data_IF_876546989094
#
_entry.id   IF_876546989094
#
_cell.length_a   1.000
_cell.length_b   1.000
_cell.length_c   1.000
_cell.angle_alpha   90.00
_cell.angle_beta   90.00
_cell.angle_gamma   90.00
#
_symmetry.space_group_name_H-M   'P 1'
#
loop_
_entity.id
_entity.type
_entity.pdbx_description
1 polymer ?
#
# COMPACT_ATOMS: atom_id res chain seq x y z
N UNK A 1 -22.61 40.56 -41.64
CA UNK A 1 -23.66 39.81 -40.85
C UNK A 1 -24.08 38.95 -40.18
N UNK A 2 -23.53 38.05 -40.53
CA UNK A 2 -23.63 36.32 -40.22
C UNK A 2 -23.08 36.04 -39.14
N UNK A 3 -21.78 36.79 -38.52
CA UNK A 3 -20.95 36.40 -37.26
C UNK A 3 -21.63 37.27 -36.22
N UNK A 4 -22.87 38.39 -36.33
CA UNK A 4 -23.67 38.85 -35.30
C UNK A 4 -24.65 38.38 -35.26
N UNK A 5 -25.44 37.67 -36.01
CA UNK A 5 -26.41 36.48 -35.92
C UNK A 5 -25.93 35.30 -35.05
N UNK A 6 -25.36 34.33 -35.39
CA UNK A 6 -24.85 33.95 -34.98
C UNK A 6 -24.16 34.15 -32.97
N UNK A 7 -23.45 35.20 -32.95
CA UNK A 7 -23.53 35.90 -31.68
C UNK A 7 -25.14 35.54 -30.91
N UNK A 8 -26.03 36.20 -31.31
CA UNK A 8 -27.30 36.20 -31.03
C UNK A 8 -27.54 34.86 -30.64
N UNK A 9 -27.61 34.30 -31.48
CA UNK A 9 -27.87 32.99 -31.25
C UNK A 9 -27.57 31.79 -29.77
N UNK A 10 -26.26 32.22 -30.09
CA UNK A 10 -25.77 31.52 -28.71
C UNK A 10 -26.40 32.54 -27.34
N UNK A 11 -26.17 33.59 -27.37
CA UNK A 11 -26.30 34.14 -26.18
C UNK A 11 -27.82 33.97 -25.94
N UNK A 12 -28.75 33.99 -26.78
CA UNK A 12 -30.40 33.22 -26.52
C UNK A 12 -30.14 31.66 -26.43
N UNK A 13 -29.44 30.98 -26.19
CA UNK A 13 -29.03 29.56 -26.12
C UNK A 13 -28.71 29.51 -24.40
N UNK A 14 -27.66 30.63 -24.62
CA UNK A 14 -26.97 30.53 -23.00
C UNK A 14 -28.01 30.93 -21.87
N UNK A 15 -29.26 32.03 -22.07
CA UNK A 15 -30.06 32.59 -21.33
C UNK A 15 -31.25 31.87 -20.89
N UNK A 16 -32.08 30.86 -22.24
CA UNK A 16 -32.60 29.54 -22.42
C UNK A 16 -32.34 28.72 -21.49
N UNK A 17 -30.59 28.22 -20.84
CA UNK A 17 -30.48 27.35 -20.10
C UNK A 17 -30.02 28.08 -19.21
N UNK A 18 -29.96 29.27 -18.49
CA UNK A 18 -29.73 29.89 -17.57
C UNK A 18 -31.54 29.74 -16.99
N UNK A 19 -32.38 30.37 -17.68
CA UNK A 19 -33.30 30.23 -17.48
C UNK A 19 -34.85 28.89 -16.69
N UNK A 20 -33.60 28.02 -17.72
CA UNK A 20 -34.01 26.50 -17.34
C UNK A 20 -33.90 26.16 -15.73
N UNK A 21 -32.30 26.39 -15.66
CA UNK A 21 -31.66 26.19 -14.57
C UNK A 21 -32.03 26.67 -13.70
N UNK A 22 -32.22 28.12 -13.15
CA UNK A 22 -33.15 28.71 -12.60
C UNK A 22 -34.13 28.36 -11.56
N UNK A 23 -35.46 28.03 -12.71
CA UNK A 23 -36.36 27.39 -13.09
C UNK A 23 -36.45 25.50 -12.00
N UNK A 24 -35.56 25.38 -12.67
CA UNK A 24 -35.22 23.49 -12.02
C UNK A 24 -35.18 23.96 -10.73
N UNK A 25 -34.00 24.93 -9.88
CA UNK A 25 -33.66 25.24 -8.76
C UNK A 25 -34.60 25.61 -8.01
N UNK A 26 -35.61 26.78 -8.21
CA UNK A 26 -37.13 26.81 -7.95
C UNK A 26 -37.95 26.15 -7.45
N UNK A 27 -38.09 25.07 -8.22
CA UNK A 27 -38.93 24.20 -8.31
C UNK A 27 -38.55 23.14 -7.38
N UNK A 28 -37.23 22.72 -7.33
CA UNK A 28 -36.63 21.46 -6.49
C UNK A 28 -36.07 22.15 -5.16
N UNK A 29 -36.03 23.59 -4.76
CA UNK A 29 -35.59 24.28 -3.81
C UNK A 29 -35.67 23.54 -2.57
N UNK A 30 -36.78 23.10 -2.14
CA UNK A 30 -36.71 22.37 -1.03
C UNK A 30 -36.14 21.09 -0.49
N UNK A 31 -36.22 20.41 -1.78
CA UNK A 31 -35.33 18.87 -1.87
C UNK A 31 -33.92 19.43 -1.70
N UNK A 32 -33.52 20.11 -2.43
CA UNK A 32 -32.13 20.39 -2.85
C UNK A 32 -31.50 20.82 -1.74
N UNK A 33 -32.68 21.42 -0.66
CA UNK A 33 -31.93 21.84 0.80
C UNK A 33 -32.02 21.28 1.51
N UNK A 34 -32.68 20.31 1.56
CA UNK A 34 -32.71 18.94 2.60
C UNK A 34 -31.74 17.84 2.24
N UNK A 35 -31.31 17.56 0.95
CA UNK A 35 -30.08 17.17 0.74
C UNK A 35 -28.70 17.49 1.03
N UNK A 36 -28.83 18.84 0.77
CA UNK A 36 -27.76 19.80 1.73
C UNK A 36 -27.37 19.55 3.29
N UNK A 37 -28.61 19.51 3.54
CA UNK A 37 -28.46 19.19 5.02
C UNK A 37 -28.22 18.00 5.46
N UNK A 38 -28.82 17.02 4.68
CA UNK A 38 -28.09 15.76 5.04
C UNK A 38 -26.57 15.41 4.53
N UNK A 39 -26.28 16.04 3.82
CA UNK A 39 -24.63 16.30 3.97
C UNK A 39 -23.91 16.41 4.52
N UNK A 40 -24.55 17.70 4.99
CA UNK A 40 -23.83 18.32 6.26
C UNK A 40 -23.99 17.49 7.37
N UNK A 41 -24.89 16.88 7.83
CA UNK A 41 -25.20 15.84 8.76
C UNK A 41 -24.29 15.15 8.74
N UNK A 42 -23.88 14.13 7.67
CA UNK A 42 -23.52 13.23 7.58
C UNK A 42 -21.78 14.00 7.69
N UNK A 43 -21.63 14.99 7.02
CA UNK A 43 -19.72 15.57 7.54
C UNK A 43 -19.95 15.69 9.03
N UNK A 44 -20.42 15.88 9.59
CA UNK A 44 -20.31 16.87 10.88
C UNK A 44 -20.40 15.26 11.73
N UNK A 45 -21.28 14.52 11.72
CA UNK A 45 -21.44 12.86 11.90
C UNK A 45 -19.93 12.61 12.13
N UNK A 46 -19.46 12.47 10.86
CA UNK A 46 -17.85 12.09 10.52
C UNK A 46 -16.62 12.77 11.44
N UNK A 47 -17.18 13.89 11.39
CA UNK A 47 -15.99 14.90 12.07
C UNK A 47 -16.32 14.59 14.04
N UNK A 48 -17.57 14.31 14.39
CA UNK A 48 -17.54 13.93 15.67
C UNK A 48 -17.28 12.39 15.75
N UNK A 49 -17.36 11.74 14.71
CA UNK A 49 -16.85 10.07 15.31
C UNK A 49 -14.99 10.59 15.27
N UNK A 50 -14.59 10.90 13.97
CA UNK A 50 -13.35 11.43 13.89
C UNK A 50 -12.68 11.63 15.60
N UNK A 51 -13.30 12.95 15.79
CA UNK A 51 -12.66 13.69 16.78
C UNK A 51 -12.79 13.18 18.26
N UNK A 52 -13.82 12.76 18.06
CA UNK A 52 -14.49 11.81 19.76
C UNK A 52 -14.29 10.49 20.25
N UNK A 53 -14.18 9.90 19.04
CA UNK A 53 -13.92 8.21 19.46
C UNK A 53 -12.59 8.19 18.31
N UNK A 54 -12.27 8.81 17.71
CA UNK A 54 -11.09 7.83 16.90
C UNK A 54 -10.01 8.45 17.48
N UNK A 55 -9.43 9.64 17.88
CA UNK A 55 -8.56 10.24 18.43
C UNK A 55 -8.19 10.19 19.40
N UNK A 56 -9.11 9.70 20.37
CA UNK A 56 -8.49 9.69 21.76
C UNK A 56 -8.05 7.28 21.62
N UNK A 57 -8.59 6.88 20.97
CA UNK A 57 -8.45 5.65 20.61
C UNK A 57 -7.02 5.26 19.27
N UNK A 58 -6.96 6.25 18.83
CA UNK A 58 -5.09 6.48 18.33
C UNK A 58 -4.04 6.55 19.11
N UNK A 59 -4.82 7.64 20.09
CA UNK A 59 -3.42 7.92 21.06
C UNK A 59 -3.15 6.72 21.81
N UNK A 60 -4.62 6.15 22.53
CA UNK A 60 -4.24 4.66 23.71
C UNK A 60 -3.31 3.66 22.04
N UNK A 61 -3.79 3.47 21.21
CA UNK A 61 -3.10 2.44 20.39
C UNK A 61 -1.72 2.81 20.00
N UNK A 62 -1.15 4.39 19.66
CA UNK A 62 0.24 4.83 20.09
C UNK A 62 1.08 4.35 20.75
N UNK A 63 0.29 4.69 22.17
CA UNK A 63 1.06 4.31 23.57
C UNK A 63 1.21 3.00 23.78
N UNK A 64 0.46 2.14 23.43
CA UNK A 64 0.35 0.04 23.40
C UNK A 64 1.55 0.05 22.26
N UNK A 65 2.09 0.55 21.18
CA UNK A 65 2.52 0.00 20.46
C UNK A 65 4.32 0.36 21.13
N UNK A 66 4.38 1.72 21.63
CA UNK A 66 5.41 2.43 21.76
C UNK A 66 6.66 0.87 22.43
N UNK A 67 5.81 0.00 23.77
CA UNK A 67 6.57 -1.15 24.21
C UNK A 67 7.33 -2.12 23.37
N UNK A 68 6.12 -2.66 22.17
CA UNK A 68 6.42 -2.92 21.09
C UNK A 68 7.62 -2.84 20.65
N UNK A 69 7.63 -1.56 19.90
CA UNK A 69 8.50 -0.64 19.35
C UNK A 69 10.18 -1.64 19.99
N UNK A 70 10.10 -1.03 21.39
CA UNK A 70 11.39 -1.18 22.22
C UNK A 70 11.92 -2.60 22.23
N UNK A 71 10.60 -4.47 22.08
CA UNK A 71 11.19 -5.47 22.18
C UNK A 71 11.60 -5.74 20.69
N UNK A 72 10.77 -4.89 19.80
CA UNK A 72 11.08 -4.95 18.50
C UNK A 72 12.44 -4.55 17.67
N UNK A 73 12.90 -3.58 18.51
CA UNK A 73 14.69 -3.29 18.06
C UNK A 73 15.41 -3.86 18.68
N UNK A 74 15.40 -4.17 19.68
CA UNK A 74 15.87 -5.78 20.38
C UNK A 74 16.09 -7.05 19.76
N UNK A 75 15.20 -7.36 18.27
CA UNK A 75 14.97 -8.51 17.82
C UNK A 75 14.46 -9.54 18.57
N UNK A 76 13.60 -8.95 19.79
CA UNK A 76 12.54 -9.80 20.55
C UNK A 76 11.38 -10.49 20.13
N UNK A 77 11.29 -10.57 18.94
CA UNK A 77 10.14 -10.99 18.09
C UNK A 77 8.88 -11.84 18.91
N UNK A 78 9.28 -12.69 19.71
CA UNK A 78 8.23 -13.24 20.07
C UNK A 78 7.09 -12.65 21.33
N UNK A 79 8.08 -11.25 22.07
CA UNK A 79 7.30 -10.76 23.26
C UNK A 79 6.81 -9.74 22.18
N UNK A 80 7.21 -9.25 21.58
CA UNK A 80 7.07 -8.22 20.31
C UNK A 80 5.59 -8.56 19.78
N UNK A 81 5.51 -9.34 19.52
CA UNK A 81 3.85 -10.08 18.53
C UNK A 81 2.91 -10.55 19.57
N UNK A 82 3.37 -11.27 20.53
CA UNK A 82 2.31 -11.82 21.40
C UNK A 82 2.21 -11.18 23.06
N UNK A 83 3.05 -10.06 23.35
CA UNK A 83 2.98 -9.35 24.54
C UNK A 83 4.15 -9.74 25.79
N UNK A 84 4.03 -8.90 26.40
CA UNK A 84 4.74 -10.13 27.68
C UNK A 84 3.37 -9.86 29.12
N UNK A 85 4.17 -10.77 29.65
CA UNK A 85 3.34 -11.05 31.09
C UNK A 85 2.72 -9.49 32.34
N UNK A 86 3.06 -8.37 31.75
CA UNK A 86 2.95 -7.18 32.94
C UNK A 86 1.55 -6.53 31.91
N UNK A 87 2.49 -5.59 30.99
CA UNK A 87 1.67 -4.37 30.35
C UNK A 87 1.76 -4.38 28.86
N UNK A 88 2.26 -5.03 28.56
CA UNK A 88 2.28 -5.19 26.92
C UNK A 88 1.58 -6.36 26.17
N UNK A 89 0.23 -5.67 25.36
CA UNK A 89 -0.79 -6.74 25.21
C UNK A 89 0.37 -7.49 23.59
N UNK A 90 1.05 -7.03 22.86
CA UNK A 90 1.52 -7.51 21.58
C UNK A 90 1.20 -7.14 20.38
N UNK A 91 1.90 -7.12 19.76
CA UNK A 91 1.65 -6.29 18.08
C UNK A 91 -0.09 -7.62 17.45
N UNK A 92 -0.04 -7.90 17.72
CA UNK A 92 -1.54 -8.80 17.42
C UNK A 92 -2.50 -8.20 18.13
N UNK A 93 -2.91 -8.29 19.15
CA UNK A 93 -3.73 -7.68 19.95
C UNK A 93 -4.06 -6.27 19.88
N UNK A 94 -2.30 -5.54 19.60
CA UNK A 94 -2.88 -3.76 19.04
C UNK A 94 -3.72 -3.49 17.81
N UNK A 95 -3.26 -5.03 17.00
CA UNK A 95 -3.99 -4.60 15.34
C UNK A 95 -5.49 -5.16 15.62
N UNK A 96 -5.77 -5.96 16.90
CA UNK A 96 -6.74 -5.91 16.63
C UNK A 96 -7.99 -5.24 17.59
N UNK A 97 -6.94 -5.01 18.86
CA UNK A 97 -8.03 -4.09 19.39
C UNK A 97 -8.27 -2.82 18.86
N UNK A 98 -7.73 -2.01 18.44
CA UNK A 98 -7.27 -0.80 17.34
C UNK A 98 -7.84 -0.81 16.34
N UNK A 99 -8.20 -1.70 15.39
CA UNK A 99 -8.15 -1.83 13.93
C UNK A 99 -9.29 -0.23 13.86
N UNK A 100 -8.65 0.02 12.48
CA UNK A 100 -9.19 1.54 11.96
C UNK A 100 -8.72 2.75 12.66
N UNK A 101 -7.40 2.45 13.70
CA UNK A 101 -6.35 3.08 13.55
C UNK A 101 -5.63 3.39 13.06
N UNK A 102 -4.77 4.25 12.82
CA UNK A 102 -3.16 4.16 12.12
C UNK A 102 -2.02 3.55 12.72
N UNK A 103 -1.85 3.67 14.18
CA UNK A 103 -1.32 2.77 14.79
C UNK A 103 -1.67 1.22 14.78
N UNK A 104 -3.01 1.05 15.07
CA UNK A 104 -3.55 -0.21 14.61
C UNK A 104 -3.37 -1.15 13.35
N UNK A 105 -3.12 0.17 12.29
CA UNK A 105 -2.73 -0.68 10.77
C UNK A 105 -1.44 -1.03 10.78
N UNK A 106 -0.44 0.32 11.87
CA UNK A 106 0.79 -0.21 11.77
C UNK A 106 1.58 -1.58 12.46
N UNK A 107 0.58 -1.44 13.42
CA UNK A 107 0.56 -2.91 14.86
C UNK A 107 0.35 -4.28 13.28
N UNK A 108 0.08 -4.04 12.61
CA UNK A 108 -0.19 -5.23 11.38
C UNK A 108 1.36 -5.43 10.74
N UNK A 109 1.62 -4.33 10.68
CA UNK A 109 3.16 -3.94 9.58
C UNK A 109 4.48 -4.90 10.62
N UNK A 110 3.77 -4.71 11.63
CA UNK A 110 4.98 -4.70 12.75
C UNK A 110 4.64 -6.44 13.32
N UNK A 111 3.79 -7.18 13.47
CA UNK A 111 3.06 -8.41 13.65
C UNK A 111 3.53 -9.52 12.72
N UNK A 112 3.32 -8.50 11.43
CA UNK A 112 3.64 -9.55 9.81
C UNK A 112 5.11 -9.78 10.07
N UNK A 113 5.73 -8.62 10.12
CA UNK A 113 7.60 -8.81 10.80
C UNK A 113 7.85 -9.41 11.56
N UNK A 114 7.57 -9.50 12.84
CA UNK A 114 7.61 -10.43 13.76
C UNK A 114 7.23 -11.69 13.24
N UNK A 115 6.41 -12.11 13.06
CA UNK A 115 5.52 -13.58 13.00
C UNK A 115 6.75 -14.38 11.59
N UNK A 116 6.93 -13.32 10.70
CA UNK A 116 8.09 -13.91 9.43
C UNK A 116 9.39 -14.13 9.94
N UNK A 117 9.90 -13.26 11.43
CA UNK A 117 11.37 -13.29 11.79
C UNK A 117 11.46 -15.03 12.54
N UNK A 118 10.00 -15.40 13.03
CA UNK A 118 9.86 -16.17 13.91
C UNK A 118 9.78 -17.29 12.65
N UNK A 119 9.50 -17.63 11.85
CA UNK A 119 9.71 -18.18 10.81
C UNK A 119 8.09 -19.00 10.50
N UNK A 120 7.24 -18.18 11.00
CA UNK A 120 5.75 -18.33 10.62
C UNK A 120 5.26 -17.50 9.70
N UNK A 121 5.75 -18.26 8.31
CA UNK A 121 5.27 -17.40 7.34
C UNK A 121 3.34 -17.54 7.02
N UNK A 122 3.09 -18.48 6.79
CA UNK A 122 1.45 -18.12 7.07
C UNK A 122 0.76 -16.80 8.14
N UNK A 123 1.24 -17.17 9.10
CA UNK A 123 0.75 -15.96 10.41
C UNK A 123 1.41 -14.07 9.62
N UNK A 124 2.74 -14.69 9.11
CA UNK A 124 3.43 -13.20 8.29
C UNK A 124 2.63 -12.87 7.66
N UNK A 125 1.64 -13.38 6.53
CA UNK A 125 1.02 -13.36 5.70
C UNK A 125 -0.33 -12.64 6.00
N UNK A 126 -0.95 -13.30 6.53
CA UNK A 126 -1.97 -12.53 7.27
C UNK A 126 -1.80 -11.10 8.00
N UNK A 127 -1.10 -10.94 9.03
CA UNK A 127 -1.01 -9.72 9.41
C UNK A 127 -0.07 -8.60 8.02
N UNK A 128 0.83 -8.95 7.44
CA UNK A 128 1.16 -8.20 6.01
C UNK A 128 0.12 -7.80 5.20
N UNK A 129 -0.28 -8.75 4.63
CA UNK A 129 -1.30 -8.22 4.06
C UNK A 129 -2.76 -7.54 4.61
N UNK A 130 -3.34 -7.66 5.91
CA UNK A 130 -4.15 -6.62 6.92
C UNK A 130 -3.36 -5.47 6.60
N UNK A 131 -2.27 -4.52 5.97
CA UNK A 131 -2.10 -3.64 6.67
C UNK A 131 -1.96 -2.81 4.85
N UNK A 132 -2.97 -2.17 5.40
CA UNK A 132 -3.39 -0.86 4.36
C UNK A 132 -2.70 0.62 4.28
N UNK A 133 -1.35 0.33 3.65
CA UNK A 133 -0.45 1.79 3.92
C UNK A 133 0.02 2.28 2.72
N UNK A 134 0.77 3.19 2.17
CA UNK A 134 1.02 3.88 0.80
C UNK A 134 2.36 4.45 1.14
N UNK A 135 2.91 4.30 1.99
CA UNK A 135 4.64 5.39 2.62
C UNK A 135 5.31 4.84 1.38
N UNK A 136 5.94 5.45 1.16
CA UNK A 136 6.95 4.87 -0.16
C UNK A 136 7.51 3.99 0.16
N UNK A 137 8.62 4.20 1.20
CA UNK A 137 9.44 3.07 1.62
C UNK A 137 8.84 2.02 2.33
N UNK A 138 8.10 2.03 3.48
CA UNK A 138 7.20 0.52 3.94
C UNK A 138 6.66 -0.01 3.04
N UNK A 139 5.92 0.83 2.73
CA UNK A 139 4.60 -0.14 1.84
C UNK A 139 5.41 -1.53 0.80
N UNK A 140 6.57 -1.02 -0.30
CA UNK A 140 6.99 -1.41 -1.23
C UNK A 140 7.96 -2.81 -0.27
N UNK A 141 8.22 -2.19 0.58
CA UNK A 141 9.11 -3.94 1.93
C UNK A 141 7.86 -4.75 2.28
N UNK A 142 7.01 -3.86 2.65
CA UNK A 142 5.95 -5.00 3.32
C UNK A 142 5.26 -6.25 2.15
N UNK A 143 5.50 -5.52 1.02
CA UNK A 143 4.97 -6.40 -0.59
C UNK A 143 5.80 -7.45 -0.86
N UNK A 144 7.09 -6.99 -0.60
CA UNK A 144 9.15 -7.47 -0.92
C UNK A 144 8.26 -9.22 0.11
N UNK A 145 8.12 -7.99 1.69
CA UNK A 145 7.98 -9.21 2.80
C UNK A 145 7.00 -10.61 2.69
N UNK A 146 6.16 -10.13 1.94
CA UNK A 146 5.15 -10.90 1.03
C UNK A 146 5.05 -12.05 0.40
N UNK A 147 6.46 -11.68 -0.56
CA UNK A 147 7.32 -12.36 -1.54
C UNK A 147 8.04 -13.61 -0.65
N UNK A 148 8.56 -13.06 0.32
CA UNK A 148 9.73 -13.81 1.00
C UNK A 148 8.79 -14.65 1.56
N UNK A 149 7.69 -14.66 1.89
CA UNK A 149 7.12 -15.45 2.39
C UNK A 149 6.06 -16.66 2.00
N UNK A 150 6.21 -16.30 0.53
CA UNK A 150 5.45 -17.18 -0.61
C UNK A 150 6.72 -17.78 -0.94
N UNK A 151 7.91 -17.32 -1.21
CA UNK A 151 8.93 -18.10 -1.55
C UNK A 151 9.83 -19.02 -0.62
N UNK A 152 9.36 -19.05 0.30
CA UNK A 152 9.80 -19.62 2.05
C UNK A 152 8.70 -20.76 1.82
N UNK A 153 7.57 -20.58 1.62
CA UNK A 153 5.96 -21.49 1.33
C UNK A 153 6.82 -22.37 -0.12
N UNK A 154 7.09 -22.31 -0.72
CA UNK A 154 7.88 -22.84 -2.08
C UNK A 154 6.77 -22.14 -2.86
N UNK A 155 5.34 -21.40 -3.06
CA UNK A 155 4.87 -20.58 -3.76
C UNK A 155 5.71 -19.70 -4.65
N UNK A 156 7.11 -20.13 -5.47
CA UNK A 156 7.50 -19.13 -6.65
C UNK A 156 6.68 -18.15 -7.13
N UNK A 157 5.84 -18.85 -7.74
CA UNK A 157 4.97 -17.90 -8.87
C UNK A 157 4.40 -16.55 -7.96
N UNK A 158 4.03 -16.81 -6.70
CA UNK A 158 3.44 -15.55 -6.15
C UNK A 158 4.68 -14.83 -5.48
N UNK A 159 5.12 -15.62 -5.15
CA UNK A 159 6.64 -14.93 -4.85
C UNK A 159 7.60 -13.83 -5.45
N UNK A 160 7.35 -14.35 -6.99
CA UNK A 160 7.80 -13.53 -8.30
C UNK A 160 7.38 -12.62 -8.49
N UNK A 161 5.79 -12.72 -8.57
CA UNK A 161 4.67 -11.38 -8.71
C UNK A 161 5.12 -10.67 -7.52
N UNK A 162 4.78 -10.81 -6.35
CA UNK A 162 4.71 -9.99 -5.64
C UNK A 162 6.35 -9.19 -5.19
N UNK A 163 7.70 -9.50 -5.98
CA UNK A 163 8.98 -8.36 -5.56
C UNK A 163 8.36 -7.90 -7.33
N UNK A 164 8.04 -8.24 -8.18
CA UNK A 164 7.69 -7.13 -9.44
C UNK A 164 6.84 -5.92 -8.86
N UNK A 165 5.79 -6.62 -8.12
CA UNK A 165 4.63 -5.78 -7.51
C UNK A 165 5.60 -4.61 -6.50
N UNK A 166 6.41 -4.77 -5.64
CA UNK A 166 7.22 -4.15 -4.71
C UNK A 166 8.34 -3.16 -5.30
N UNK A 167 8.66 -3.53 -6.81
CA UNK A 167 9.81 -2.94 -7.80
C UNK A 167 8.63 -1.83 -7.99
N UNK A 168 7.49 -2.04 -8.58
CA UNK A 168 6.88 -0.83 -9.65
C UNK A 168 6.41 -0.04 -8.36
N UNK A 169 5.36 -0.23 -7.09
CA UNK A 169 5.53 0.92 -5.83
C UNK A 169 6.31 1.20 -5.87
N UNK A 170 7.52 1.23 -5.16
CA UNK A 170 8.84 1.54 -4.56
C UNK A 170 9.13 2.44 -6.01
N UNK A 171 9.05 2.75 -7.17
CA UNK A 171 9.71 3.48 -8.22
C UNK A 171 10.79 4.15 -8.03
N UNK A 172 11.71 3.38 -7.25
CA UNK A 172 13.19 4.71 -7.47
C UNK A 172 14.00 3.44 -7.55
N UNK A 173 15.28 4.42 -7.71
CA UNK A 173 16.50 4.02 -8.06
C UNK A 173 17.41 3.15 -7.10
N UNK A 174 16.50 3.08 -5.84
CA UNK A 174 17.95 1.99 -4.77
C UNK A 174 17.10 0.97 -4.37
N UNK A 175 15.97 0.83 -4.12
CA UNK A 175 14.96 -0.44 -3.45
C UNK A 175 14.50 -1.05 -5.15
N UNK A 176 13.93 -0.37 -6.09
CA UNK A 176 13.38 -0.98 -7.03
C UNK A 176 13.90 -1.80 -7.84
N UNK A 177 15.25 -2.36 -7.75
CA UNK A 177 16.37 -3.13 -8.84
C UNK A 177 17.04 -3.99 -7.77
N UNK A 178 16.60 -4.24 -6.29
CA UNK A 178 16.61 -5.13 -5.80
C UNK A 178 15.66 -5.79 -5.66
N UNK A 179 14.32 -5.43 -5.78
CA UNK A 179 13.08 -6.35 -6.16
C UNK A 179 13.03 -7.27 -7.32
N UNK A 180 13.86 -7.04 -8.04
CA UNK A 180 13.04 -7.33 -9.19
C UNK A 180 14.70 -8.31 -9.60
N UNK A 181 16.09 -7.96 -8.94
CA UNK A 181 16.24 -8.91 -8.50
C UNK A 181 16.35 -10.13 -8.00
N UNK A 182 15.60 -9.56 -6.72
CA UNK A 182 14.68 -10.60 -6.25
C UNK A 182 13.97 -11.53 -7.04
N UNK A 183 13.22 -11.32 -7.39
CA UNK A 183 12.33 -11.80 -8.80
C UNK A 183 12.60 -12.43 -9.74
N UNK A 184 14.01 -12.15 -10.46
CA UNK A 184 14.64 -12.89 -11.01
C UNK A 184 15.46 -14.35 -10.73
N UNK A 185 16.00 -13.97 -9.36
CA UNK A 185 16.55 -15.19 -8.48
C UNK A 185 15.19 -16.16 -8.46
N UNK A 186 14.09 -15.57 -8.00
CA UNK A 186 12.59 -16.76 -7.79
C UNK A 186 13.07 -17.36 -9.25
N UNK A 187 12.95 -16.73 -10.74
CA UNK A 187 12.98 -17.18 -11.48
C UNK A 187 13.58 -18.07 -12.04
N UNK A 188 15.07 -17.86 -11.73
CA UNK A 188 15.67 -18.68 -12.25
C UNK A 188 15.92 -19.96 -10.99
N UNK A 189 15.11 -19.86 -10.05
CA UNK A 189 14.91 -20.93 -8.45
C UNK A 189 13.88 -22.43 -9.32
N UNK A 190 13.34 -21.64 -10.34
CA UNK A 190 12.08 -22.71 -10.60
C UNK A 190 12.41 -22.97 -12.49
N UNK A 191 13.86 -22.73 -12.74
CA UNK A 191 14.46 -22.98 -14.27
C UNK A 191 13.52 -21.92 -14.98
N UNK A 192 12.97 -20.87 -14.71
CA UNK A 192 12.37 -19.74 -15.67
C UNK A 192 13.68 -18.88 -16.67
N UNK A 193 14.38 -19.57 -17.01
CA UNK A 193 15.67 -18.68 -17.26
C UNK A 193 15.10 -17.32 -18.30
N UNK A 194 14.50 -17.47 -19.01
CA UNK A 194 13.95 -16.75 -19.95
C UNK A 194 13.46 -15.11 -18.93
N UNK A 195 12.81 -15.87 -18.18
CA UNK A 195 12.01 -14.37 -17.56
C UNK A 195 13.03 -13.77 -16.26
N UNK A 196 13.86 -14.78 -16.29
CA UNK A 196 15.06 -14.11 -14.73
C UNK A 196 16.13 -13.13 -15.75
N UNK A 197 16.44 -13.69 -17.54
CA UNK A 197 17.08 -12.54 -18.37
C UNK A 197 16.37 -11.19 -18.14
N UNK A 198 15.05 -11.45 -18.74
CA UNK A 198 13.94 -10.05 -18.89
C UNK A 198 13.82 -9.57 -17.59
N UNK A 199 14.17 -9.91 -16.20
CA UNK A 199 13.86 -9.09 -15.11
C UNK A 199 15.18 -7.88 -15.01
N UNK A 200 16.21 -9.06 -15.67
CA UNK A 200 17.86 -9.12 -15.04
C UNK A 200 17.45 -7.55 -16.10
N UNK A 201 17.44 -7.80 -17.35
CA UNK A 201 17.86 -6.53 -18.41
C UNK A 201 16.57 -5.18 -17.92
N UNK A 202 15.48 -5.64 -17.38
CA UNK A 202 14.37 -4.35 -16.66
C UNK A 202 15.56 -3.39 -15.79
N UNK A 203 16.35 -4.18 -15.03
CA UNK A 203 17.53 -3.89 -14.07
C UNK A 203 18.49 -3.00 -14.83
N UNK A 204 18.80 -3.43 -15.51
CA UNK A 204 20.20 -2.76 -16.44
C UNK A 204 19.68 -1.63 -17.28
N UNK A 205 18.20 -1.73 -18.19
CA UNK A 205 17.63 -0.54 -18.66
C UNK A 205 17.16 0.43 -17.89
N UNK A 206 16.71 0.33 -16.56
CA UNK A 206 16.01 0.90 -16.20
C UNK A 206 17.13 1.84 -15.01
N UNK A 207 17.76 0.87 -14.24
CA UNK A 207 18.71 1.32 -13.15
C UNK A 207 20.20 1.22 -13.39
N UNK A 208 20.63 1.41 -14.32
CA UNK A 208 21.76 1.21 -15.18
C UNK A 208 22.93 2.06 -13.87
N UNK A 209 22.90 3.03 -13.44
CA UNK A 209 23.54 3.42 -12.40
C UNK A 209 23.19 3.54 -11.02
N UNK A 210 22.39 2.68 -10.74
CA UNK A 210 22.08 1.78 -9.39
C UNK A 210 23.71 1.25 -8.52
N UNK A 211 23.48 0.74 -7.80
CA UNK A 211 24.82 -0.03 -7.16
C UNK A 211 24.56 -1.33 -7.79
N UNK A 212 22.54 -2.12 -8.08
CA UNK A 212 22.46 -3.29 -8.20
C UNK A 212 22.95 -3.16 -9.98
N UNK A 213 22.37 -2.28 -10.44
CA UNK A 213 22.53 -2.75 -12.14
C UNK A 213 24.25 -2.18 -12.78
N UNK A 214 25.74 -1.86 -11.96
CA UNK A 214 26.60 -1.48 -12.29
C UNK A 214 27.54 -3.46 -12.83
N UNK A 215 26.71 -3.94 -11.91
CA UNK A 215 26.95 -5.47 -11.81
C UNK A 215 26.09 -6.66 -12.26
N UNK A 216 25.04 -5.50 -13.55
CA UNK A 216 23.73 -7.19 -13.63
C UNK A 216 24.40 -7.63 -14.65
N UNK A 217 24.98 -7.39 -15.63
CA UNK A 217 25.48 -8.45 -16.87
C UNK A 217 26.05 -9.69 -16.44
N UNK A 218 26.58 -9.74 -15.22
CA UNK A 218 27.17 -11.33 -14.95
C UNK A 218 26.05 -12.18 -14.37
N UNK A 219 24.85 -11.38 -14.44
CA UNK A 219 23.38 -12.52 -13.53
C UNK A 219 22.95 -12.35 -15.21
N UNK A 220 22.82 -11.74 -16.14
CA UNK A 220 21.93 -11.97 -17.43
C UNK A 220 22.90 -12.89 -18.01
N UNK A 221 24.45 -13.07 -18.40
CA UNK A 221 25.16 -14.09 -18.51
C UNK A 221 24.82 -15.34 -18.38
N UNK A 222 25.05 -15.28 -16.80
CA UNK A 222 24.60 -16.95 -15.91
C UNK A 222 23.18 -17.20 -16.41
N UNK A 223 22.00 -16.16 -16.68
CA UNK A 223 20.84 -16.62 -17.08
C UNK A 223 20.82 -17.46 -18.32
N UNK A 224 21.41 -16.52 -19.35
CA UNK A 224 21.59 -16.65 -20.48
C UNK A 224 21.95 -18.08 -20.79
N UNK A 225 22.95 -18.62 -19.78
CA UNK A 225 24.44 -20.22 -20.33
C UNK A 225 23.20 -20.98 -20.22
N UNK A 226 22.03 -21.02 -19.35
CA UNK A 226 21.26 -22.01 -18.73
C UNK A 226 19.77 -22.13 -19.54
N UNK A 227 19.89 -21.18 -20.57
CA UNK A 227 19.26 -21.16 -21.59
C UNK A 227 19.35 -22.13 -22.74
N UNK A 228 18.50 -23.43 -22.91
CA UNK A 228 19.14 -24.27 -24.21
C UNK A 228 18.15 -24.11 -25.28
#
# INVERSE_FOLDING_TARGET
>A
MANKEQKMDELDKMNNVLSSGEQWIEKNGKKITAAVLVVILAVVGILLVKQFYLAPLEEEAQNAMFKGEFYFEQDNFEVALNGDEADFIGFKAVADEYSGTKAGNLANAYAGICAYNLGNNEEALEYLEAYDGNEPLLYPNIIAMIGNCYANMGDYNKAMKKFVEAAEEASNSVISPLFLIKAATVAEKVEDFDKAVELYQEVKDKYENSVMGQDIDKFIERAKAQIK
#
